data_IF_557360415675
#
_entry.id   IF_557360415675
#
_cell.length_a   1.000
_cell.length_b   1.000
_cell.length_c   1.000
_cell.angle_alpha   90.00
_cell.angle_beta   90.00
_cell.angle_gamma   90.00
#
_symmetry.space_group_name_H-M   'P 1'
#
loop_
_entity.id
_entity.type
_entity.pdbx_description
1 polymer ?
#
# COMPACT_ATOMS: atom_id res chain seq x y z
N UNK A 1 -15.43 26.19 -8.84
CA UNK A 1 -14.31 25.15 -9.69
C UNK A 1 -15.16 23.65 -9.26
N UNK A 2 -16.15 23.18 -10.00
CA UNK A 2 -16.17 21.51 -10.01
C UNK A 2 -15.08 20.58 -10.15
N UNK A 3 -14.34 20.22 -8.54
CA UNK A 3 -13.60 19.26 -9.14
C UNK A 3 -14.01 17.89 -9.52
N UNK A 4 -14.06 18.43 -10.71
CA UNK A 4 -14.46 16.65 -11.34
C UNK A 4 -14.31 15.18 -11.00
N UNK A 5 -15.41 14.78 -9.96
CA UNK A 5 -15.33 13.36 -9.51
C UNK A 5 -14.62 12.29 -10.39
N UNK A 6 -13.41 11.69 -10.63
CA UNK A 6 -12.87 10.72 -11.19
C UNK A 6 -13.67 9.58 -11.42
N UNK A 7 -14.37 9.45 -12.52
CA UNK A 7 -15.16 8.58 -12.87
C UNK A 7 -15.32 7.22 -12.41
N UNK A 8 -15.86 6.43 -11.36
CA UNK A 8 -16.72 5.68 -11.99
C UNK A 8 -16.41 4.25 -12.41
N UNK A 9 -14.74 3.99 -12.11
CA UNK A 9 -14.30 2.55 -12.66
C UNK A 9 -13.94 2.11 -11.10
N UNK A 10 -13.88 1.00 -11.53
CA UNK A 10 -13.23 -0.39 -9.99
C UNK A 10 -11.61 0.87 -9.83
N UNK A 11 -11.45 1.15 -8.96
CA UNK A 11 -10.08 1.98 -8.42
C UNK A 11 -9.26 1.23 -7.47
N UNK A 12 -9.84 -0.06 -7.37
CA UNK A 12 -8.99 -1.27 -6.19
C UNK A 12 -7.91 -1.52 -7.12
N UNK A 13 -6.44 -1.45 -6.55
CA UNK A 13 -5.34 -1.79 -7.26
C UNK A 13 -5.18 -3.51 -7.23
N UNK A 14 -5.24 -3.95 -8.26
CA UNK A 14 -4.76 -5.54 -8.80
C UNK A 14 -3.62 -5.59 -8.01
N UNK A 15 -3.22 -6.81 -7.77
CA UNK A 15 -2.12 -7.34 -7.13
C UNK A 15 -0.61 -7.26 -7.47
N UNK A 16 -0.71 -6.91 -8.87
CA UNK A 16 0.58 -6.57 -9.59
C UNK A 16 0.62 -5.15 -9.49
N UNK A 17 -0.11 -4.33 -9.30
CA UNK A 17 -0.05 -2.84 -8.64
C UNK A 17 0.59 -2.91 -7.10
N UNK A 18 -0.34 -3.52 -6.68
CA UNK A 18 -0.13 -3.59 -5.18
C UNK A 18 1.70 -3.95 -4.38
N UNK A 19 2.14 -4.94 -5.82
CA UNK A 19 3.86 -5.29 -5.46
C UNK A 19 4.55 -4.39 -6.41
N UNK A 20 4.00 -3.42 -6.96
CA UNK A 20 4.97 -2.64 -7.76
C UNK A 20 4.97 -1.41 -6.55
N UNK A 21 4.04 -0.81 -6.01
CA UNK A 21 3.76 -0.23 -4.93
C UNK A 21 4.77 -0.41 -4.12
N UNK A 22 4.54 -1.35 -3.14
CA UNK A 22 5.47 -2.53 -2.15
C UNK A 22 6.84 -1.93 -2.63
N UNK A 23 7.90 -2.36 -3.39
CA UNK A 23 8.77 -2.17 -4.48
C UNK A 23 9.49 -0.92 -4.38
N UNK A 24 8.34 0.18 -5.24
CA UNK A 24 8.80 1.55 -4.81
C UNK A 24 9.18 1.86 -3.64
N UNK A 25 8.18 1.90 -2.68
CA UNK A 25 8.09 1.88 -1.41
C UNK A 25 9.56 1.37 -0.59
N UNK A 26 9.48 0.21 -0.74
CA UNK A 26 10.60 -0.69 0.00
C UNK A 26 12.49 0.35 -0.67
N UNK A 27 12.26 0.72 -2.34
CA UNK A 27 13.24 0.98 -2.83
C UNK A 27 13.81 2.76 -2.15
N UNK A 28 12.43 3.43 -1.31
CA UNK A 28 12.37 4.81 -1.27
C UNK A 28 12.79 4.98 0.11
N UNK A 29 11.95 4.35 0.97
CA UNK A 29 11.73 4.49 2.33
C UNK A 29 12.89 3.16 2.81
N UNK A 30 13.19 2.47 2.18
CA UNK A 30 14.03 1.28 3.57
C UNK A 30 13.18 0.55 4.34
N UNK A 31 13.76 0.59 5.51
CA UNK A 31 12.63 0.01 6.79
C UNK A 31 12.01 0.45 6.93
N UNK A 32 11.33 1.87 6.66
CA UNK A 32 10.23 2.95 6.89
C UNK A 32 9.22 2.02 5.96
N UNK A 33 9.17 1.61 4.83
CA UNK A 33 8.65 1.40 4.06
C UNK A 33 7.52 0.71 4.44
N UNK A 34 7.47 -0.76 5.44
CA UNK A 34 6.42 -1.23 6.46
C UNK A 34 5.34 -0.06 7.04
N UNK A 35 6.47 0.73 8.06
CA UNK A 35 5.62 1.54 8.73
C UNK A 35 4.95 2.67 8.08
N UNK A 36 5.36 3.62 7.19
CA UNK A 36 4.35 4.30 6.07
C UNK A 36 3.19 3.48 5.35
N UNK A 37 3.87 2.60 4.98
CA UNK A 37 2.21 1.39 4.14
C UNK A 37 0.85 1.34 5.18
N UNK A 38 1.48 1.10 6.72
CA UNK A 38 0.46 0.69 7.74
C UNK A 38 -0.43 2.42 8.08
N UNK A 39 0.81 3.57 7.96
CA UNK A 39 -0.16 4.68 8.23
C UNK A 39 -0.85 5.24 7.65
N UNK A 40 -0.64 4.74 6.00
CA UNK A 40 -1.11 5.11 5.07
C UNK A 40 -2.74 4.54 5.34
N UNK A 41 -2.80 3.42 5.68
CA UNK A 41 -3.95 2.56 5.66
C UNK A 41 -4.90 3.21 6.71
N UNK A 42 -4.15 3.39 8.01
CA UNK A 42 -4.59 3.97 9.16
C UNK A 42 -5.68 5.14 8.80
N UNK A 43 -4.60 6.17 7.80
CA UNK A 43 -4.93 7.48 7.66
C UNK A 43 -6.53 7.65 6.58
N UNK A 44 -6.76 6.48 5.97
CA UNK A 44 -7.34 6.53 4.70
C UNK A 44 -8.39 5.53 5.87
N UNK A 45 -8.29 4.44 6.33
CA UNK A 45 -9.52 4.22 7.39
C UNK A 45 -10.24 5.53 7.90
N UNK A 46 -9.77 5.81 9.01
CA UNK A 46 -10.19 7.57 9.70
C UNK A 46 -10.97 8.58 8.76
N UNK A 47 -10.39 8.30 6.99
CA UNK A 47 -11.69 9.10 6.65
C UNK A 47 -11.99 8.41 5.93
N UNK A 48 -12.32 7.55 6.03
CA UNK A 48 -14.03 6.58 5.21
C UNK A 48 -13.04 5.87 4.24
N UNK A 49 -12.26 5.96 3.11
CA UNK A 49 -11.73 5.49 2.20
C UNK A 49 -11.05 3.98 2.09
N UNK A 50 -11.99 2.83 2.43
CA UNK A 50 -12.00 1.32 2.90
C UNK A 50 -11.17 1.12 1.47
N UNK A 51 -11.38 1.48 0.16
CA UNK A 51 -10.22 0.90 -0.93
C UNK A 51 -9.18 1.51 -0.40
N UNK A 52 -8.68 2.45 -0.15
CA UNK A 52 -7.21 3.33 -0.51
C UNK A 52 -6.66 2.31 0.86
N UNK A 53 -7.83 2.20 2.38
CA UNK A 53 -7.23 1.64 3.77
C UNK A 53 -6.63 0.02 3.23
N UNK A 54 -7.53 -0.36 2.51
CA UNK A 54 -7.27 -2.29 2.24
C UNK A 54 -5.75 -1.78 1.39
N UNK A 55 -5.83 -1.56 0.53
CA UNK A 55 -4.54 -1.57 -0.64
C UNK A 55 -3.59 -1.13 -0.12
N UNK A 56 -3.25 -0.06 0.76
CA UNK A 56 -1.91 0.37 2.26
C UNK A 56 -1.66 -0.80 2.59
N UNK A 57 -2.88 -1.42 3.35
CA UNK A 57 -3.20 -2.80 3.96
C UNK A 57 -2.27 -3.85 3.31
N UNK A 58 -2.57 -4.23 2.66
CA UNK A 58 -1.97 -5.25 0.96
C UNK A 58 -0.12 -4.87 0.86
N UNK A 59 0.04 -3.54 0.63
CA UNK A 59 1.08 -3.26 0.44
C UNK A 59 2.40 -3.81 1.62
N UNK A 60 1.71 -3.10 2.54
CA UNK A 60 2.25 -3.56 4.22
C UNK A 60 2.83 -5.01 4.24
N UNK A 61 1.85 -5.31 4.17
CA UNK A 61 1.58 -7.28 3.86
C UNK A 61 3.01 -7.66 2.81
N UNK A 62 2.93 -7.28 1.46
CA UNK A 62 3.65 -7.50 0.87
C UNK A 62 5.22 -6.85 1.23
N UNK A 63 5.05 -6.66 1.82
CA UNK A 63 6.65 -5.71 2.70
C UNK A 63 7.04 -6.65 3.41
N UNK A 64 6.27 -7.18 4.35
CA UNK A 64 6.44 -7.99 5.56
C UNK A 64 7.23 -9.19 4.96
N UNK A 65 6.61 -9.67 4.07
CA UNK A 65 6.60 -11.14 3.50
C UNK A 65 7.96 -11.19 2.62
N UNK A 66 8.86 -10.25 1.76
CA UNK A 66 9.57 -9.60 1.26
C UNK A 66 10.84 -9.23 2.38
N UNK A 67 10.34 -8.61 3.68
CA UNK A 67 11.31 -8.88 4.31
C UNK A 67 11.45 -9.93 4.97
N UNK A 68 10.50 -11.04 5.34
CA UNK A 68 10.59 -12.31 6.06
C UNK A 68 11.57 -12.81 5.21
N UNK A 69 11.05 -12.96 3.88
CA UNK A 69 11.82 -13.96 2.61
C UNK A 69 13.07 -13.56 2.36
N UNK A 70 13.91 -12.49 2.89
CA UNK A 70 15.21 -11.67 2.76
C UNK A 70 16.05 -12.27 4.59
N UNK A 71 15.56 -12.31 5.40
CA UNK A 71 15.83 -13.11 6.63
C UNK A 71 15.79 -14.43 6.72
N UNK A 72 14.95 -15.45 6.17
CA UNK A 72 14.71 -16.30 6.60
C UNK A 72 15.94 -17.16 5.04
N UNK A 73 16.56 -17.29 5.25
CA UNK A 73 17.68 -18.31 5.15
C UNK A 73 19.03 -18.09 5.74
N UNK A 74 18.85 -18.91 7.24
CA UNK A 74 20.11 -19.54 7.72
C UNK A 74 20.25 -20.45 8.65
#
# INVERSE_FOLDING_TARGET
MVVRSHSDGDVTPTPREVALMAVALEGRHGALAEGIADFLADLNDRRGDAVRAWAWTAVGEHIRRRASARTGTR
#
